data_IF_333602674194
#
_entry.id   IF_333602674194
#
_cell.length_a   1.000
_cell.length_b   1.000
_cell.length_c   1.000
_cell.angle_alpha   90.00
_cell.angle_beta   90.00
_cell.angle_gamma   90.00
#
_symmetry.space_group_name_H-M   'P 1'
#
loop_
_entity.id
_entity.type
_entity.pdbx_description
1 polymer ?
#
# COMPACT_ATOMS: atom_id res chain seq x y z
N UNK A 1 -2.04 22.53 22.23
CA UNK A 1 -1.87 21.80 21.67
C UNK A 1 -3.10 20.42 21.91
N UNK A 2 -4.44 20.61 21.91
CA UNK A 2 -5.38 19.43 22.52
C UNK A 2 -5.89 18.91 21.55
N UNK A 3 -6.62 19.64 20.44
CA UNK A 3 -7.98 18.58 19.65
C UNK A 3 -7.47 18.23 18.53
N UNK A 4 -7.21 19.46 17.91
CA UNK A 4 -6.87 19.55 16.08
C UNK A 4 -6.07 18.28 16.20
N UNK A 5 -4.37 18.28 16.40
CA UNK A 5 -3.71 17.63 16.46
C UNK A 5 -3.79 15.97 16.34
N UNK A 6 -5.16 15.39 17.55
CA UNK A 6 -4.90 14.46 18.14
C UNK A 6 -6.15 13.81 16.95
N UNK A 7 -6.81 14.90 16.58
CA UNK A 7 -7.60 14.08 15.42
C UNK A 7 -6.71 14.16 14.02
N UNK A 8 -6.19 15.12 13.78
CA UNK A 8 -5.59 14.37 12.61
C UNK A 8 -4.74 13.29 12.57
N UNK A 9 -4.27 12.79 13.50
CA UNK A 9 -3.10 11.62 13.57
C UNK A 9 -3.80 10.74 13.57
N UNK A 10 -5.49 10.65 14.51
CA UNK A 10 -6.39 9.33 14.38
C UNK A 10 -6.91 9.30 12.73
N UNK A 11 -7.09 10.64 11.87
CA UNK A 11 -7.74 10.11 10.64
C UNK A 11 -6.50 10.08 9.65
N UNK A 12 -5.39 9.95 10.10
CA UNK A 12 -3.76 9.45 9.34
C UNK A 12 -4.01 7.98 9.36
N UNK A 13 -4.17 7.01 10.40
CA UNK A 13 -4.01 5.84 10.95
C UNK A 13 -4.59 5.42 10.28
N UNK A 14 -6.27 5.90 10.27
CA UNK A 14 -7.80 5.64 9.92
C UNK A 14 -7.25 5.26 8.30
N UNK A 15 -7.02 6.63 7.40
CA UNK A 15 -6.31 6.36 5.97
C UNK A 15 -5.34 4.97 5.83
N UNK A 16 -4.50 4.84 7.20
CA UNK A 16 -3.60 4.04 6.50
C UNK A 16 -3.97 2.65 6.60
N UNK A 17 -5.14 2.47 7.45
CA UNK A 17 -5.50 0.99 7.75
C UNK A 17 -6.58 0.37 6.49
N UNK A 18 -7.00 2.17 6.07
CA UNK A 18 -7.83 1.55 4.61
C UNK A 18 -7.02 1.40 3.44
N UNK A 19 -6.09 2.31 3.73
CA UNK A 19 -4.75 1.66 2.41
C UNK A 19 -4.22 0.23 2.26
N UNK A 20 -4.20 -0.33 3.57
CA UNK A 20 -3.45 -1.72 3.78
C UNK A 20 -4.28 -2.49 3.21
N UNK A 21 -5.37 -2.32 3.75
CA UNK A 21 -6.90 -3.34 3.21
C UNK A 21 -6.86 -3.14 1.86
N UNK A 22 -7.12 -2.36 1.31
CA UNK A 22 -7.29 -2.25 -0.46
C UNK A 22 -5.99 -2.92 -1.28
N UNK A 23 -4.96 -3.11 -0.24
CA UNK A 23 -3.25 -3.80 -0.97
C UNK A 23 -3.43 -5.49 -0.51
N UNK A 24 -4.44 -5.67 0.80
CA UNK A 24 -4.70 -7.26 0.75
C UNK A 24 -5.76 -7.24 -0.12
N UNK A 25 -6.75 -6.67 -0.26
CA UNK A 25 -8.10 -6.60 -0.96
C UNK A 25 -7.60 -7.27 -2.79
N UNK A 26 -6.93 -6.34 -2.66
CA UNK A 26 -5.97 -6.39 -4.36
C UNK A 26 -5.31 -7.28 -4.54
N UNK A 27 -4.31 -7.76 -3.53
CA UNK A 27 -3.66 -9.25 -3.98
C UNK A 27 -4.50 -10.80 -3.69
N UNK A 28 -5.56 -10.69 -3.15
CA UNK A 28 -6.25 -11.65 -2.98
C UNK A 28 -7.47 -12.33 -4.02
N UNK A 29 -7.55 -10.82 -5.10
CA UNK A 29 -8.82 -11.01 -5.76
C UNK A 29 -7.65 -11.93 -7.07
N UNK A 30 -9.24 -12.93 -7.80
CA UNK A 30 -8.58 -14.01 -9.18
C UNK A 30 -7.93 -13.07 -9.92
N UNK A 31 -7.08 -12.13 -10.38
CA UNK A 31 -6.19 -11.41 -10.93
C UNK A 31 -5.19 -12.02 -11.07
N UNK A 32 -4.20 -12.35 -9.45
CA UNK A 32 -3.52 -12.71 -9.28
C UNK A 32 -3.43 -14.39 -9.04
N UNK A 33 -4.43 -15.19 -8.00
CA UNK A 33 -4.21 -16.23 -8.05
C UNK A 33 -4.71 -17.56 -9.04
N UNK A 34 -5.51 -16.74 -9.87
CA UNK A 34 -5.84 -18.46 -11.02
C UNK A 34 -5.94 -17.67 -12.56
N UNK A 35 -4.81 -16.84 -13.28
CA UNK A 35 -4.69 -16.87 -14.11
C UNK A 35 -3.22 -15.96 -14.75
N UNK A 36 -2.84 -15.22 -13.71
CA UNK A 36 -1.45 -14.42 -14.54
C UNK A 36 -0.78 -13.76 -13.22
N UNK A 37 -0.24 -14.78 -12.19
CA UNK A 37 0.12 -14.11 -10.44
C UNK A 37 1.32 -14.88 -10.67
N UNK A 38 2.07 -14.17 -9.36
CA UNK A 38 3.54 -14.53 -8.62
C UNK A 38 3.25 -16.65 -8.91
N UNK A 39 2.33 -16.93 -8.33
CA UNK A 39 2.01 -18.33 -8.60
C UNK A 39 1.42 -18.95 -9.31
N UNK A 40 1.32 -18.63 -10.74
CA UNK A 40 0.81 -19.46 -11.66
C UNK A 40 2.21 -20.25 -12.11
N UNK A 41 2.05 -21.60 -11.97
CA UNK A 41 3.06 -22.11 -13.88
C UNK A 41 2.27 -22.12 -14.98
N UNK A 42 3.54 -21.57 -15.37
CA UNK A 42 3.33 -21.44 -17.30
C UNK A 42 2.51 -19.93 -17.74
N UNK A 43 2.53 -19.03 -16.70
CA UNK A 43 2.05 -17.65 -16.79
C UNK A 43 3.35 -16.92 -17.09
N UNK A 44 2.73 -15.33 -17.78
CA UNK A 44 3.85 -13.78 -17.48
C UNK A 44 3.97 -14.39 -15.52
N UNK A 45 5.39 -14.13 -15.26
CA UNK A 45 5.71 -13.90 -13.95
C UNK A 45 6.31 -12.51 -13.98
N UNK A 46 5.52 -11.47 -13.13
CA UNK A 46 5.72 -10.12 -13.13
C UNK A 46 6.85 -10.50 -12.74
N UNK A 47 8.13 -9.00 -12.53
CA UNK A 47 9.88 -9.47 -11.58
C UNK A 47 9.64 -9.64 -10.30
N UNK A 48 9.73 -10.62 -9.89
CA UNK A 48 9.48 -11.75 -8.70
C UNK A 48 10.23 -10.78 -7.57
N UNK A 49 11.06 -10.26 -7.97
CA UNK A 49 11.88 -9.27 -6.67
C UNK A 49 10.93 -7.58 -6.32
N UNK A 50 10.19 -7.64 -7.39
CA UNK A 50 9.39 -5.97 -7.03
C UNK A 50 8.35 -6.60 -5.88
N UNK A 51 7.66 -7.47 -6.32
CA UNK A 51 6.37 -8.27 -5.76
C UNK A 51 6.59 -8.97 -4.38
N UNK A 52 7.84 -9.51 -4.14
CA UNK A 52 8.56 -10.00 -3.11
C UNK A 52 8.97 -9.13 -2.18
N UNK A 53 9.35 -7.95 -2.84
CA UNK A 53 10.05 -6.49 -1.67
C UNK A 53 8.29 -6.13 -1.08
N UNK A 54 7.93 -5.77 -2.10
CA UNK A 54 5.99 -5.20 -1.76
C UNK A 54 6.12 -5.93 -1.05
N UNK A 55 5.89 -7.59 -0.79
CA UNK A 55 4.75 -8.58 0.48
C UNK A 55 5.90 -8.33 1.45
N UNK A 56 7.17 -8.08 1.34
CA UNK A 56 7.98 -8.30 2.94
C UNK A 56 7.46 -7.30 3.35
N UNK A 57 7.72 -5.81 2.13
CA UNK A 57 7.11 -4.60 3.15
C UNK A 57 6.13 -4.42 3.48
N UNK A 58 5.27 -5.45 3.02
CA UNK A 58 3.48 -4.66 4.04
C UNK A 58 3.85 -5.89 4.63
N UNK A 59 4.24 -6.92 4.95
CA UNK A 59 4.16 -8.02 6.31
C UNK A 59 4.48 -6.91 7.18
N UNK A 60 5.83 -6.42 7.04
CA UNK A 60 6.68 -5.20 7.84
C UNK A 60 5.99 -4.34 8.59
N UNK A 61 4.73 -3.37 7.18
CA UNK A 61 4.04 -2.51 7.49
C UNK A 61 2.84 -2.97 8.40
N UNK A 62 2.23 -4.19 8.62
CA UNK A 62 0.88 -4.60 9.43
C UNK A 62 2.02 -4.95 11.10
N UNK A 63 3.08 -5.23 11.07
CA UNK A 63 3.78 -5.53 12.17
C UNK A 63 3.89 -4.54 12.56
N UNK A 64 4.47 -3.40 12.24
CA UNK A 64 5.03 -2.10 12.90
C UNK A 64 3.41 -1.33 13.21
N UNK A 65 2.09 -1.43 12.40
CA UNK A 65 1.03 -1.09 12.83
C UNK A 65 0.69 -1.62 13.74
N UNK A 66 0.75 -2.92 14.15
CA UNK A 66 0.75 -3.65 15.90
C UNK A 66 1.32 -3.61 16.70
N UNK A 67 2.57 -3.03 16.67
CA UNK A 67 3.50 -2.34 17.58
C UNK A 67 2.89 -1.23 17.91
N UNK A 68 2.66 -0.32 16.69
CA UNK A 68 2.30 1.21 17.28
C UNK A 68 0.77 1.02 17.87
N UNK A 69 0.25 0.32 17.69
CA UNK A 69 -1.11 -0.17 18.56
C UNK A 69 -1.11 -0.68 20.18
N UNK A 70 0.29 -0.72 20.22
CA UNK A 70 0.38 -1.52 21.43
C UNK A 70 1.20 -0.30 22.28
N UNK A 71 1.34 0.79 21.70
CA UNK A 71 2.57 2.00 22.14
C UNK A 71 3.47 1.83 22.30
N UNK A 72 4.43 0.69 21.33
CA UNK A 72 5.55 0.55 21.54
C UNK A 72 6.57 1.62 20.65
N UNK A 73 5.65 2.20 19.62
CA UNK A 73 6.20 3.13 18.51
C UNK A 73 5.75 4.50 18.98
N UNK A 74 6.69 5.50 19.91
CA UNK A 74 6.72 6.68 19.89
C UNK A 74 7.38 7.51 18.97
N UNK A 75 7.18 8.88 19.20
CA UNK A 75 7.39 9.89 18.69
C UNK A 75 7.75 9.55 16.86
N UNK A 76 9.05 9.85 16.29
CA UNK A 76 8.75 10.14 14.85
C UNK A 76 8.99 8.58 14.31
N UNK A 77 9.27 7.44 15.16
CA UNK A 77 8.91 6.03 14.73
C UNK A 77 7.31 5.77 14.54
N UNK A 78 6.39 6.81 14.84
CA UNK A 78 5.15 6.33 14.27
C UNK A 78 5.22 6.46 12.76
N UNK A 79 5.58 7.18 12.30
CA UNK A 79 6.20 7.67 10.53
C UNK A 79 6.51 6.23 9.94
N UNK A 80 6.90 5.05 10.67
CA UNK A 80 7.53 3.92 10.22
C UNK A 80 6.40 3.27 9.15
N UNK A 81 5.23 2.92 10.04
CA UNK A 81 4.20 2.26 9.05
C UNK A 81 3.88 3.06 8.10
N UNK A 82 3.31 4.15 7.93
CA UNK A 82 3.13 5.00 7.27
C UNK A 82 3.74 4.54 5.53
N UNK A 83 5.29 4.99 6.09
CA UNK A 83 6.19 5.22 4.86
C UNK A 83 6.63 4.14 4.27
N UNK A 84 6.38 2.50 5.29
CA UNK A 84 6.47 1.14 4.73
C UNK A 84 5.55 0.96 3.60
N UNK A 85 4.00 1.61 4.32
CA UNK A 85 2.94 1.33 3.09
C UNK A 85 3.03 2.06 1.93
N UNK A 86 3.47 3.50 2.54
CA UNK A 86 3.62 4.03 1.10
C UNK A 86 4.83 3.42 -0.19
N UNK A 87 5.95 2.90 0.43
CA UNK A 87 6.86 2.66 -0.41
C UNK A 87 6.36 1.06 -0.83
N UNK A 88 5.63 0.02 -0.29
CA UNK A 88 4.85 -0.74 -0.46
C UNK A 88 3.92 -0.74 -1.43
N UNK A 89 3.31 0.35 -1.33
CA UNK A 89 2.20 0.07 -2.80
C UNK A 89 3.24 0.78 -3.86
N UNK A 90 4.09 1.89 -4.02
CA UNK A 90 5.14 1.86 -5.48
C UNK A 90 5.44 1.05 -5.74
N UNK A 91 5.93 0.30 -5.01
CA UNK A 91 5.77 -1.41 -5.50
C UNK A 91 5.38 -2.26 -6.12
N UNK A 92 4.41 -2.45 -5.10
CA UNK A 92 3.32 -2.72 -5.91
C UNK A 92 2.07 -2.59 -7.63
N UNK A 93 2.50 -0.93 -7.34
CA UNK A 93 1.72 -0.55 -8.98
C UNK A 93 2.74 -0.47 -9.57
N UNK A 94 4.09 -0.67 -9.43
CA UNK A 94 4.84 -1.04 -10.55
C UNK A 94 4.77 -2.79 -11.02
N UNK A 95 4.85 -3.59 -9.79
CA UNK A 95 4.03 -5.02 -10.21
C UNK A 95 2.95 -5.16 -11.32
N UNK A 96 2.03 -4.15 -10.61
CA UNK A 96 0.66 -4.20 -11.58
C UNK A 96 0.88 -3.55 -13.30
N UNK A 97 1.77 -2.69 -13.44
CA UNK A 97 1.86 -1.72 -14.74
C UNK A 97 2.48 -2.64 -15.62
N UNK A 98 3.85 -3.15 -14.83
CA UNK A 98 4.58 -4.53 -15.88
C UNK A 98 3.35 -5.55 -15.95
N UNK A 99 2.45 -5.76 -15.39
CA UNK A 99 1.90 -6.72 -15.98
C UNK A 99 0.77 -6.68 -17.18
N UNK A 100 0.38 -5.18 -16.93
CA UNK A 100 -0.58 -4.56 -17.84
C UNK A 100 0.06 -4.61 -19.08
N UNK A 101 1.35 -3.64 -18.83
CA UNK A 101 1.97 -4.03 -20.87
C UNK A 101 2.40 -5.24 -21.39
N UNK A 102 2.25 -5.78 -20.25
CA UNK A 102 2.94 -7.37 -21.38
C UNK A 102 1.46 -8.10 -21.33
N UNK A 103 0.48 -7.84 -20.95
CA UNK A 103 -0.93 -8.44 -21.88
C UNK A 103 -1.19 -7.45 -22.77
N UNK A 104 -0.68 -6.16 -23.02
CA UNK A 104 -0.91 -5.57 -24.37
C UNK A 104 -0.19 -6.34 -25.37
N UNK A 105 0.78 -6.25 -25.15
CA UNK A 105 2.16 -6.71 -26.46
C UNK A 105 1.63 -7.94 -26.18
N UNK A 106 1.08 -8.91 -25.77
CA UNK A 106 0.95 -10.62 -26.45
C UNK A 106 -0.70 -10.36 -26.68
N UNK A 107 -1.20 -9.54 -26.79
CA UNK A 107 -2.55 -9.82 -27.75
C UNK A 107 -3.28 -10.71 -26.81
N UNK A 108 -3.15 -11.39 -25.55
CA UNK A 108 -4.20 -12.20 -24.79
C UNK A 108 -5.63 -11.76 -24.51
N UNK A 109 -6.27 -11.63 -25.26
CA UNK A 109 -8.30 -10.84 -25.72
C UNK A 109 -8.58 -11.46 -24.58
N UNK A 110 -8.49 -12.41 -23.98
CA UNK A 110 -9.67 -13.57 -22.96
C UNK A 110 -8.33 -14.41 -22.07
N UNK A 111 -9.39 -14.21 -20.73
CA UNK A 111 -10.73 -14.25 -20.32
C UNK A 111 -10.49 -13.78 -19.04
N UNK A 112 -10.26 -12.65 -18.69
CA UNK A 112 -10.64 -12.06 -17.18
C UNK A 112 -9.53 -10.50 -16.97
N UNK A 113 -10.37 -9.34 -18.15
CA UNK A 113 -9.81 -8.26 -17.90
C UNK A 113 -10.28 -7.36 -17.22
N UNK A 114 -11.53 -7.80 -16.69
CA UNK A 114 -12.48 -6.93 -15.47
C UNK A 114 -11.89 -7.58 -14.02
N UNK A 115 -10.82 -8.16 -13.99
CA UNK A 115 -10.45 -8.83 -12.58
C UNK A 115 -9.21 -8.50 -12.27
N UNK A 116 -8.35 -7.68 -13.63
CA UNK A 116 -7.05 -7.22 -13.17
C UNK A 116 -7.09 -6.05 -12.98
N UNK A 117 -7.98 -5.32 -14.02
CA UNK A 117 -8.42 -4.14 -13.86
C UNK A 117 -8.98 -3.42 -12.41
N UNK A 118 -9.85 -4.51 -11.72
CA UNK A 118 -10.45 -4.08 -10.61
C UNK A 118 -9.27 -4.32 -9.18
N UNK A 119 -8.22 -5.11 -9.46
CA UNK A 119 -6.66 -5.38 -8.71
C UNK A 119 -5.86 -4.45 -8.76
N UNK A 120 -5.65 -3.92 -10.33
CA UNK A 120 -4.98 -2.67 -10.37
C UNK A 120 -5.11 -1.51 -9.92
N UNK A 121 -7.00 -1.14 -10.17
CA UNK A 121 -7.89 0.04 -9.57
C UNK A 121 -7.95 0.37 -7.88
N UNK A 122 -7.93 -0.95 -7.63
CA UNK A 122 -7.44 -0.67 -5.52
C UNK A 122 -6.34 0.04 -5.08
N UNK A 123 -5.10 -0.51 -6.35
CA UNK A 123 -4.00 -0.30 -6.05
C UNK A 123 -3.60 0.75 -5.81
N UNK A 124 -4.11 1.82 -6.84
CA UNK A 124 -4.07 3.21 -7.38
C UNK A 124 -4.82 3.60 -6.40
N UNK A 125 -5.74 3.66 -5.76
CA UNK A 125 -6.55 3.85 -4.53
C UNK A 125 -6.43 3.79 -3.20
N UNK A 126 -5.40 2.69 -3.19
CA UNK A 126 -4.15 2.28 -1.80
C UNK A 126 -3.22 3.27 -1.84
N UNK A 127 -2.52 3.50 -3.26
CA UNK A 127 -1.68 4.57 -3.52
C UNK A 127 -2.14 5.60 -2.61
N UNK A 128 -3.03 6.38 -3.30
CA UNK A 128 -3.62 7.27 -3.12
C UNK A 128 -3.78 7.67 -1.83
N UNK A 129 -4.83 7.42 -1.19
CA UNK A 129 -4.69 6.91 0.27
C UNK A 129 -3.23 7.10 1.07
N UNK A 130 -2.61 6.27 1.11
CA UNK A 130 -1.34 5.96 1.31
C UNK A 130 -0.20 7.47 1.22
N UNK A 131 -0.76 8.19 0.17
CA UNK A 131 -0.56 9.56 0.23
C UNK A 131 -0.75 10.73 0.97
N UNK A 132 -1.90 10.19 1.03
CA UNK A 132 -2.80 11.38 2.29
C UNK A 132 -2.52 11.15 3.25
N UNK A 133 -2.17 9.89 3.48
CA UNK A 133 -1.94 9.67 5.27
C UNK A 133 -0.57 10.18 5.54
N UNK A 134 0.11 10.04 4.69
CA UNK A 134 1.95 10.41 5.12
C UNK A 134 1.64 11.98 4.97
N UNK A 135 0.83 12.38 4.30
CA UNK A 135 1.05 14.03 4.00
C UNK A 135 0.13 14.61 5.32
N UNK A 136 -0.76 14.09 5.54
CA UNK A 136 -1.56 14.56 6.81
C UNK A 136 -0.36 14.14 8.14
N UNK A 137 0.30 13.41 8.63
CA UNK A 137 0.93 13.14 9.68
C UNK A 137 2.47 13.80 9.48
N UNK A 138 2.65 13.82 8.05
CA UNK A 138 3.85 14.90 7.94
C UNK A 138 3.66 16.43 8.35
N UNK A 139 2.31 16.73 7.91
CA UNK A 139 1.64 18.16 8.57
C UNK A 139 1.36 17.86 9.89
N UNK A 140 1.20 17.27 10.51
CA UNK A 140 1.01 17.04 12.02
C UNK A 140 2.56 16.92 12.65
N UNK A 141 3.44 16.60 12.27
CA UNK A 141 4.53 16.39 12.78
C UNK A 141 4.92 17.99 12.92
N UNK A 142 5.53 18.90 12.01
CA UNK A 142 5.66 19.67 11.44
C UNK A 142 5.21 20.87 12.22
N UNK A 143 3.64 21.00 12.66
CA UNK A 143 3.10 21.60 13.69
C UNK A 143 3.42 21.24 15.17
N UNK A 144 3.63 20.22 15.53
CA UNK A 144 4.06 19.94 17.18
C UNK A 144 5.01 20.46 17.19
N UNK A 145 6.38 20.43 16.04
CA UNK A 145 7.79 21.27 16.28
C UNK A 145 7.74 22.41 15.95
N UNK A 146 6.81 23.29 15.22
CA UNK A 146 6.66 24.99 15.10
C UNK A 146 6.04 26.00 16.68
N UNK A 147 5.62 24.85 17.56
CA UNK A 147 4.65 25.49 18.94
C UNK A 147 5.89 25.23 19.80
N UNK A 148 6.63 24.44 19.93
CA UNK A 148 7.76 25.07 21.33
C UNK A 148 8.64 25.83 20.73
N UNK A 149 8.56 26.73 20.36
CA UNK A 149 9.47 28.28 20.86
C UNK A 149 8.03 28.84 21.52
#
# INVERSE_FOLDING_TARGET
MRLGGRILMIIGIIVTVISALFCIIGLSTKGWVGGYGLFCDGCYKPPAALSVISFILLIVTIIALVLQMFEILTGALQLVPITLLFVATIFLLGTFASAAQWALNYSFVSATPRARNYSFDLMVVAHFCSYIALAIIAYWLGQSSAGSN
#
